data_IF_406386965667
#
_entry.id   IF_406386965667
#
_cell.length_a   1.000
_cell.length_b   1.000
_cell.length_c   1.000
_cell.angle_alpha   90.00
_cell.angle_beta   90.00
_cell.angle_gamma   90.00
#
_symmetry.space_group_name_H-M   'P 1'
#
loop_
_entity.id
_entity.type
_entity.pdbx_description
1 polymer ?
#
# COMPACT_ATOMS: atom_id res chain seq x y z
N UNK A 1 4.85 27.70 -7.97
CA UNK A 1 4.71 26.84 -9.10
C UNK A 1 5.43 26.01 -9.10
N UNK A 2 5.30 24.48 -8.83
CA UNK A 2 6.00 23.25 -9.26
C UNK A 2 4.49 22.33 -9.21
N UNK A 3 4.03 22.10 -10.20
CA UNK A 3 3.10 21.27 -10.73
C UNK A 3 3.41 19.52 -10.36
N UNK A 4 3.14 19.08 -9.44
CA UNK A 4 3.51 17.43 -8.83
C UNK A 4 2.51 16.97 -10.06
N UNK A 5 2.80 16.67 -11.21
CA UNK A 5 2.23 15.63 -12.04
C UNK A 5 2.28 14.37 -11.21
N UNK A 6 1.53 13.38 -11.47
CA UNK A 6 0.46 12.07 -11.24
C UNK A 6 1.62 11.32 -12.40
N UNK A 7 2.51 10.92 -12.08
CA UNK A 7 3.06 10.30 -13.39
C UNK A 7 2.00 8.73 -14.37
N UNK A 8 1.81 8.83 -14.90
CA UNK A 8 1.02 8.53 -15.79
C UNK A 8 1.64 8.09 -16.98
N UNK A 9 3.05 7.17 -16.63
CA UNK A 9 3.72 6.94 -17.64
C UNK A 9 3.02 6.65 -19.12
N UNK A 10 3.22 7.76 -19.39
CA UNK A 10 2.87 7.32 -21.41
C UNK A 10 4.63 7.25 -21.89
N UNK A 11 5.03 6.33 -21.86
CA UNK A 11 6.13 6.00 -22.34
C UNK A 11 6.17 6.38 -24.16
N UNK A 12 6.40 7.13 -24.63
CA UNK A 12 7.03 7.45 -26.18
C UNK A 12 8.11 7.42 -26.51
N UNK A 13 8.46 5.65 -27.07
CA UNK A 13 9.71 5.67 -27.39
C UNK A 13 9.77 5.95 -28.85
N UNK A 14 11.05 6.30 -29.48
CA UNK A 14 11.43 7.06 -30.48
C UNK A 14 11.80 6.09 -31.25
N UNK A 15 10.91 5.47 -32.23
CA UNK A 15 11.62 4.73 -33.31
C UNK A 15 12.82 5.46 -33.91
N UNK A 16 14.01 5.50 -33.95
CA UNK A 16 14.87 4.81 -34.85
C UNK A 16 14.98 3.31 -35.91
N UNK A 17 14.39 3.91 -36.75
CA UNK A 17 14.63 2.99 -37.89
C UNK A 17 15.98 3.17 -38.44
N UNK A 18 17.08 1.86 -38.92
CA UNK A 18 17.63 1.56 -39.86
C UNK A 18 18.24 0.11 -40.04
N UNK A 19 18.15 -0.59 -41.00
CA UNK A 19 19.07 -1.15 -41.60
C UNK A 19 19.52 -2.63 -41.44
N UNK A 20 19.04 -3.49 -42.12
CA UNK A 20 19.39 -4.87 -42.60
C UNK A 20 19.66 -6.18 -41.85
N UNK A 21 19.41 -7.25 -41.55
CA UNK A 21 19.80 -8.74 -42.18
C UNK A 21 21.45 -8.89 -41.19
N UNK A 22 21.90 -9.68 -40.41
CA UNK A 22 22.16 -11.09 -40.96
C UNK A 22 21.87 -12.24 -39.37
N UNK A 23 21.92 -13.44 -40.14
CA UNK A 23 21.28 -14.63 -39.22
C UNK A 23 21.85 -15.11 -38.34
N UNK A 24 22.52 -14.93 -37.02
CA UNK A 24 23.37 -15.40 -36.43
C UNK A 24 22.43 -15.54 -35.01
N UNK A 25 21.79 -17.18 -34.47
CA UNK A 25 21.70 -17.34 -32.62
C UNK A 25 22.38 -17.15 -31.96
N UNK A 26 22.73 -15.78 -31.91
CA UNK A 26 23.63 -15.07 -29.93
C UNK A 26 22.55 -15.15 -29.30
N UNK A 27 22.78 -16.34 -28.18
CA UNK A 27 21.94 -16.18 -26.96
C UNK A 27 22.89 -14.95 -26.30
N UNK A 28 21.86 -14.04 -26.34
CA UNK A 28 22.53 -12.88 -25.77
C UNK A 28 22.00 -13.20 -24.35
N UNK A 29 22.94 -13.52 -23.29
CA UNK A 29 22.55 -13.10 -21.86
C UNK A 29 22.25 -11.43 -21.42
N UNK A 30 20.93 -10.77 -21.72
CA UNK A 30 20.44 -9.75 -21.74
C UNK A 30 19.88 -9.62 -20.16
N UNK A 31 20.93 -9.49 -19.79
CA UNK A 31 21.19 -8.50 -17.96
C UNK A 31 19.94 -7.84 -17.88
N UNK A 32 19.10 -8.01 -17.66
CA UNK A 32 17.69 -8.07 -17.40
C UNK A 32 18.13 -6.55 -16.73
N UNK A 33 18.08 -5.28 -17.20
CA UNK A 33 17.87 -4.39 -16.54
C UNK A 33 16.88 -3.75 -14.74
N UNK A 34 17.52 -4.06 -13.73
CA UNK A 34 17.06 -3.87 -12.66
C UNK A 34 15.96 -2.75 -12.49
N UNK A 35 14.62 -3.05 -13.06
CA UNK A 35 13.57 -1.77 -12.90
C UNK A 35 13.50 -1.26 -11.24
N UNK A 36 13.24 -0.20 -10.87
CA UNK A 36 13.14 0.85 -9.22
C UNK A 36 11.50 1.83 -9.44
N UNK A 37 10.72 1.73 -8.86
CA UNK A 37 9.24 2.90 -9.21
C UNK A 37 10.15 4.10 -8.65
N UNK A 38 10.50 3.87 -6.93
CA UNK A 38 11.93 4.69 -6.25
C UNK A 38 12.89 3.99 -6.44
N UNK A 39 14.27 5.03 -7.04
CA UNK A 39 15.38 4.49 -7.23
C UNK A 39 16.26 3.89 -5.53
N UNK A 40 16.81 3.08 -5.44
CA UNK A 40 17.49 2.62 -4.27
C UNK A 40 17.97 3.72 -3.66
N UNK A 41 18.83 4.93 -4.11
CA UNK A 41 19.32 6.20 -3.50
C UNK A 41 18.23 7.03 -2.96
N UNK A 42 17.05 7.18 -3.63
CA UNK A 42 16.21 8.13 -3.28
C UNK A 42 15.02 7.82 -2.56
N UNK A 43 15.56 6.06 -1.48
CA UNK A 43 14.56 5.59 -0.26
C UNK A 43 14.54 6.60 1.11
N UNK A 44 15.87 6.49 1.00
CA UNK A 44 15.88 7.60 2.17
C UNK A 44 15.06 9.06 2.26
N UNK A 45 15.70 9.35 1.32
CA UNK A 45 14.40 10.76 0.84
C UNK A 45 13.38 11.42 0.86
N UNK A 46 12.53 9.89 0.53
CA UNK A 46 11.28 9.60 0.01
C UNK A 46 11.01 9.55 1.68
N UNK A 47 11.34 8.54 2.20
CA UNK A 47 11.32 8.52 3.72
C UNK A 47 11.30 9.89 4.80
N UNK A 48 11.93 10.68 4.04
CA UNK A 48 11.79 11.63 4.79
C UNK A 48 10.98 12.85 4.75
N UNK A 49 10.76 12.87 3.50
CA UNK A 49 9.80 13.75 3.12
C UNK A 49 8.46 12.99 3.73
N UNK A 50 8.18 11.44 3.61
CA UNK A 50 6.51 11.13 3.65
C UNK A 50 6.70 11.56 5.42
N UNK A 51 7.42 11.66 6.25
CA UNK A 51 7.13 11.79 7.81
C UNK A 51 7.08 13.31 8.17
N UNK A 52 7.59 14.36 7.38
CA UNK A 52 7.30 15.50 7.38
C UNK A 52 5.66 15.65 6.89
N UNK A 53 5.30 14.98 5.50
CA UNK A 53 3.93 15.24 5.48
C UNK A 53 3.36 14.38 6.54
N UNK A 54 3.33 13.25 6.74
CA UNK A 54 2.31 12.71 7.83
C UNK A 54 2.59 13.69 9.08
N UNK A 55 3.22 14.25 9.60
CA UNK A 55 3.31 15.33 10.18
C UNK A 55 2.77 15.91 10.43
N UNK A 56 1.80 16.54 9.25
CA UNK A 56 1.61 17.65 9.27
C UNK A 56 -0.34 17.67 8.79
N UNK A 57 -0.57 15.66 8.93
CA UNK A 57 -1.74 15.61 8.65
C UNK A 57 -2.39 16.10 9.93
N UNK A 58 -3.69 16.77 10.37
CA UNK A 58 -4.39 17.14 11.71
C UNK A 58 -5.85 17.01 11.56
N UNK A 59 -6.75 16.64 12.12
CA UNK A 59 -7.99 16.88 11.83
C UNK A 59 -8.42 17.93 13.66
N UNK A 60 -9.08 18.46 13.39
CA UNK A 60 -8.94 19.45 15.03
C UNK A 60 -10.93 19.65 14.76
N UNK A 61 -11.64 19.70 15.59
CA UNK A 61 -12.45 20.09 15.84
C UNK A 61 -13.15 20.81 17.17
N UNK A 62 -13.37 21.77 16.67
CA UNK A 62 -13.41 23.02 18.64
C UNK A 62 -11.84 22.90 19.01
N UNK A 63 -10.85 23.15 18.06
CA UNK A 63 -9.50 23.24 18.85
C UNK A 63 -8.81 22.01 19.03
N UNK A 64 -9.65 21.11 19.36
CA UNK A 64 -8.59 19.65 20.11
C UNK A 64 -8.77 18.83 18.80
N UNK A 65 -7.20 18.29 18.95
CA UNK A 65 -6.67 17.83 17.82
C UNK A 65 -6.98 16.17 17.99
N UNK A 66 -7.17 15.69 16.70
CA UNK A 66 -6.88 14.21 16.82
C UNK A 66 -6.36 13.57 15.32
N UNK A 67 -5.64 12.61 15.82
CA UNK A 67 -4.68 11.76 14.86
C UNK A 67 -5.95 10.87 13.87
N UNK A 68 -6.34 11.29 12.13
CA UNK A 68 -6.39 10.31 11.23
C UNK A 68 -5.54 9.15 10.37
N UNK A 69 -6.59 8.40 10.39
CA UNK A 69 -5.70 7.09 9.85
C UNK A 69 -6.59 6.77 8.68
N UNK A 70 -5.89 6.14 7.28
CA UNK A 70 -6.86 6.17 6.03
C UNK A 70 -7.31 5.17 6.33
N UNK A 71 -8.64 4.50 5.81
CA UNK A 71 -9.79 3.41 5.86
C UNK A 71 -9.54 2.73 4.40
N UNK A 72 -10.97 3.61 3.54
CA UNK A 72 -10.90 3.60 2.23
C UNK A 72 -10.84 4.51 1.52
N UNK A 73 -11.04 4.24 -0.11
CA UNK A 73 -11.92 5.04 -0.58
C UNK A 73 -13.18 4.70 -1.14
N UNK A 74 -14.31 5.57 -1.51
CA UNK A 74 -15.30 5.59 -2.47
C UNK A 74 -15.36 6.34 -3.77
N UNK A 75 -14.67 6.09 -4.89
CA UNK A 75 -14.89 6.69 -5.88
C UNK A 75 -16.39 6.91 -6.71
N UNK A 76 -17.23 6.29 -6.31
CA UNK A 76 -18.67 6.75 -6.83
C UNK A 76 -19.53 8.10 -6.24
N UNK A 77 -18.87 7.89 -4.58
CA UNK A 77 -19.84 9.11 -3.48
C UNK A 77 -18.41 9.90 -3.80
N UNK A 78 -17.49 9.67 -3.92
CA UNK A 78 -16.04 10.33 -4.29
C UNK A 78 -15.64 11.13 -3.09
N UNK A 79 -15.37 10.51 -1.71
CA UNK A 79 -14.57 9.90 -0.69
C UNK A 79 -13.64 9.86 -0.57
N UNK A 80 -12.76 10.37 0.57
CA UNK A 80 -11.70 9.58 0.95
C UNK A 80 -12.31 9.38 2.62
N UNK A 81 -12.17 8.26 3.05
CA UNK A 81 -12.70 7.84 4.30
C UNK A 81 -11.53 7.80 5.17
N UNK A 82 -11.41 8.41 6.58
CA UNK A 82 -10.55 7.78 7.46
C UNK A 82 -10.78 8.14 8.72
N UNK A 83 -10.01 6.96 9.59
CA UNK A 83 -10.77 6.79 11.16
C UNK A 83 -9.84 7.78 12.05
N UNK A 84 -10.93 8.40 13.17
CA UNK A 84 -9.99 8.80 14.13
C UNK A 84 -10.81 8.40 15.36
N UNK A 85 -10.42 8.96 16.58
CA UNK A 85 -10.54 8.79 18.09
C UNK A 85 -12.16 8.26 18.01
N UNK A 86 -12.79 9.28 17.61
CA UNK A 86 -14.56 9.43 17.89
C UNK A 86 -15.05 8.03 17.02
N UNK A 87 -14.45 8.21 15.71
CA UNK A 87 -15.30 7.27 14.60
C UNK A 87 -15.03 7.73 13.01
N UNK A 88 -15.62 7.91 12.31
CA UNK A 88 -15.23 7.99 10.47
C UNK A 88 -15.09 9.87 9.93
N UNK A 89 -14.39 9.89 9.87
CA UNK A 89 -14.62 11.20 8.67
C UNK A 89 -14.69 10.61 6.66
N UNK A 90 -15.71 11.24 6.26
CA UNK A 90 -15.64 11.56 5.19
C UNK A 90 -15.38 12.66 4.42
N UNK A 91 -14.20 12.78 3.61
CA UNK A 91 -13.73 14.28 2.69
C UNK A 91 -14.26 13.78 1.62
N UNK A 92 -14.82 14.97 1.11
CA UNK A 92 -15.05 14.83 -0.29
C UNK A 92 -13.59 15.08 -1.04
N UNK A 93 -13.25 14.47 -2.16
CA UNK A 93 -12.34 14.11 -2.96
C UNK A 93 -12.74 13.54 -4.45
N UNK A 94 -12.40 14.18 -5.17
CA UNK A 94 -12.57 13.86 -6.80
C UNK A 94 -11.42 13.31 -7.29
N UNK A 95 -11.18 12.13 -7.17
CA UNK A 95 -10.28 10.86 -7.81
C UNK A 95 -9.82 11.08 -8.97
N UNK A 96 -10.80 11.62 -9.95
CA UNK A 96 -10.27 11.97 -11.49
C UNK A 96 -9.04 13.13 -12.04
N UNK A 97 -9.57 14.08 -10.93
CA UNK A 97 -9.32 15.73 -11.06
C UNK A 97 -8.01 15.64 -10.03
N UNK A 98 -7.77 14.82 -8.95
CA UNK A 98 -7.20 14.63 -7.97
C UNK A 98 -7.33 16.16 -7.03
N UNK A 99 -8.69 16.19 -6.56
CA UNK A 99 -8.96 17.69 -6.02
C UNK A 99 -10.05 17.59 -5.14
N UNK A 100 -9.86 18.63 -3.59
CA UNK A 100 -10.73 18.47 -2.94
C UNK A 100 -12.22 18.85 -3.13
N UNK A 101 -13.44 18.52 -2.67
CA UNK A 101 -14.78 18.60 -2.70
C UNK A 101 -15.09 19.23 -1.54
N UNK A 102 -15.60 20.21 -1.49
CA UNK A 102 -16.23 21.06 -0.04
C UNK A 102 -16.89 19.92 0.43
N UNK A 103 -17.23 18.88 1.12
CA UNK A 103 -17.99 17.88 1.31
C UNK A 103 -17.01 17.55 2.85
N UNK A 104 -17.66 17.33 4.16
CA UNK A 104 -17.32 16.53 4.95
C UNK A 104 -18.25 15.87 5.68
N UNK A 105 -18.34 14.82 6.02
CA UNK A 105 -19.59 13.94 7.33
C UNK A 105 -18.37 13.53 7.95
N UNK A 106 -19.03 13.30 9.35
CA UNK A 106 -18.02 12.55 10.62
C UNK A 106 -19.66 11.58 10.66
N UNK A 107 -19.23 10.56 11.29
CA UNK A 107 -19.84 9.53 11.99
C UNK A 107 -19.16 8.98 13.06
N UNK A 108 -19.65 9.32 14.10
CA UNK A 108 -18.89 9.04 15.62
C UNK A 108 -19.68 7.07 16.11
N UNK A 109 -18.43 6.31 16.50
CA UNK A 109 -19.41 4.79 16.35
C UNK A 109 -17.96 4.11 16.91
N UNK A 110 -18.16 3.13 17.42
CA UNK A 110 -16.94 2.17 17.61
C UNK A 110 -16.51 1.76 16.32
N UNK A 111 -15.55 1.85 16.20
CA UNK A 111 -14.49 1.55 14.92
C UNK A 111 -13.86 0.24 14.99
N UNK A 112 -13.89 -0.96 16.00
CA UNK A 112 -13.35 -1.80 16.00
C UNK A 112 -13.82 -3.01 15.06
N UNK A 113 -14.88 -2.74 14.48
CA UNK A 113 -15.61 -3.77 13.45
C UNK A 113 -16.38 -2.57 12.62
N UNK A 114 -15.17 -2.39 11.28
CA UNK A 114 -15.69 -1.72 10.40
C UNK A 114 -16.99 -2.06 9.20
N UNK A 115 -17.15 -3.19 9.07
CA UNK A 115 -18.25 -4.34 8.50
C UNK A 115 -19.56 -4.33 9.35
N UNK A 116 -19.42 -3.87 10.58
CA UNK A 116 -20.69 -3.99 11.39
C UNK A 116 -20.42 -2.32 12.11
N UNK A 117 -20.18 -1.47 11.77
CA UNK A 117 -19.92 -0.02 12.18
C UNK A 117 -21.77 0.49 12.49
N UNK A 118 -21.71 1.08 13.24
CA UNK A 118 -23.39 1.60 13.29
C UNK A 118 -23.03 3.29 14.35
N UNK A 119 -23.21 4.46 12.90
CA UNK A 119 -22.83 5.60 14.12
C UNK A 119 -23.84 6.03 15.27
N UNK A 120 -23.56 6.09 16.07
CA UNK A 120 -23.73 6.92 17.26
C UNK A 120 -24.01 8.52 17.19
N UNK A 121 -23.50 9.50 16.43
CA UNK A 121 -23.74 10.51 16.08
C UNK A 121 -23.24 10.35 14.72
N UNK A 122 -24.35 11.60 13.76
CA UNK A 122 -23.76 11.93 12.09
C UNK A 122 -24.16 13.72 12.82
N UNK A 123 -22.79 13.98 12.00
CA UNK A 123 -22.46 15.53 11.42
C UNK A 123 -22.43 15.31 10.15
N UNK A 124 -23.08 16.79 9.45
CA UNK A 124 -22.68 17.22 8.36
C UNK A 124 -21.85 18.44 8.23
N UNK A 125 -21.23 18.46 7.40
CA UNK A 125 -20.95 19.88 6.89
C UNK A 125 -21.51 21.14 6.60
N UNK A 126 -20.93 22.41 6.97
CA UNK A 126 -21.83 23.72 6.40
C UNK A 126 -20.67 24.44 5.89
N UNK A 127 -20.90 25.27 5.18
CA UNK A 127 -19.58 26.40 4.99
C UNK A 127 -18.15 26.37 5.07
N UNK A 128 -17.97 24.74 4.10
CA UNK A 128 -16.56 24.26 4.10
C UNK A 128 -15.90 24.93 3.19
N UNK A 129 -14.62 25.69 3.52
CA UNK A 129 -13.98 26.60 2.41
C UNK A 129 -12.69 25.07 2.60
N UNK A 130 -12.45 25.07 0.88
CA UNK A 130 -11.09 24.70 0.76
C UNK A 130 -9.44 25.72 0.51
N UNK A 131 -8.81 24.92 0.68
CA UNK A 131 -7.53 25.86 0.82
C UNK A 131 -6.38 24.71 0.22
N UNK A 132 -5.14 25.19 -0.68
CA UNK A 132 -4.03 24.12 -0.87
C UNK A 132 -2.68 25.02 -0.48
N UNK A 133 -2.08 24.44 0.65
CA UNK A 133 -0.87 25.17 1.20
C UNK A 133 0.47 23.61 0.82
N UNK A 134 0.98 24.56 0.17
CA UNK A 134 2.06 23.34 -0.37
C UNK A 134 1.51 22.11 -1.24
N UNK A 135 1.73 21.21 -0.59
CA UNK A 135 1.28 19.76 -0.55
C UNK A 135 -0.05 19.19 0.02
N UNK A 136 -0.35 20.07 0.47
CA UNK A 136 -1.72 19.82 1.99
C UNK A 136 -2.71 19.89 1.33
N UNK A 137 -4.04 19.87 1.40
CA UNK A 137 -5.35 20.23 1.46
C UNK A 137 -5.72 20.49 2.64
N UNK A 138 -6.49 21.32 2.27
CA UNK A 138 -7.05 22.47 3.84
C UNK A 138 -9.01 22.05 3.44
N UNK A 139 -9.59 21.50 4.27
CA UNK A 139 -10.57 22.07 4.47
C UNK A 139 -10.97 22.30 5.88
N UNK A 140 -11.63 23.84 5.79
CA UNK A 140 -12.38 24.35 6.81
C UNK A 140 -13.87 24.98 6.95
N UNK A 141 -14.21 24.77 8.02
CA UNK A 141 -15.52 25.61 8.26
C UNK A 141 -16.31 24.73 9.59
N UNK A 142 -17.80 24.67 9.77
CA UNK A 142 -18.19 23.85 10.66
C UNK A 142 -19.01 23.26 10.41
N UNK A 143 -19.26 21.73 11.30
CA UNK A 143 -20.14 20.48 11.19
C UNK A 143 -21.33 20.94 12.06
N UNK A 144 -22.60 20.21 11.89
CA UNK A 144 -23.96 20.38 12.37
C UNK A 144 -24.11 18.97 12.72
N UNK A 145 -24.35 18.59 13.88
CA UNK A 145 -25.28 17.41 14.91
C UNK A 145 -26.71 17.67 14.49
N UNK A 146 -26.59 16.30 13.18
CA UNK A 146 -28.64 16.57 12.08
C UNK A 146 -29.25 16.10 13.43
N UNK A 147 -29.07 15.53 14.89
CA UNK A 147 -30.13 15.30 15.56
C UNK A 147 -30.32 16.53 16.49
N UNK A 148 -29.09 17.50 16.54
CA UNK A 148 -29.05 18.21 17.79
C UNK A 148 -28.96 19.93 17.06
N UNK A 149 -28.67 19.87 16.03
CA UNK A 149 -28.78 20.94 15.36
C UNK A 149 -27.03 21.96 15.76
N UNK A 150 -26.36 21.35 16.87
CA UNK A 150 -25.25 21.76 17.19
C UNK A 150 -24.00 21.90 16.66
N UNK A 151 -23.34 23.06 16.33
CA UNK A 151 -22.39 23.49 14.93
C UNK A 151 -21.36 23.44 16.51
N UNK A 152 -19.97 22.75 15.61
CA UNK A 152 -18.84 22.72 15.90
C UNK A 152 -18.00 23.04 14.69
N UNK A 153 -16.84 24.24 14.96
CA UNK A 153 -15.89 24.47 14.51
C UNK A 153 -15.31 23.29 13.75
N UNK A 154 -14.39 22.91 12.42
CA UNK A 154 -13.89 21.63 12.25
C UNK A 154 -12.45 22.34 11.00
N UNK A 155 -11.47 21.56 11.47
CA UNK A 155 -10.55 22.24 10.64
C UNK A 155 -9.67 20.58 10.20
N UNK A 156 -9.55 20.38 9.26
CA UNK A 156 -8.56 19.15 8.29
C UNK A 156 -7.72 19.30 7.67
N UNK A 157 -6.55 18.82 7.91
CA UNK A 157 -5.80 18.75 6.97
C UNK A 157 -5.29 17.32 6.52
N UNK A 158 -5.51 16.91 4.80
CA UNK A 158 -4.76 15.81 4.52
C UNK A 158 -3.74 16.21 3.30
N UNK A 159 -2.58 15.35 3.04
CA UNK A 159 -2.04 15.28 1.75
C UNK A 159 -1.85 13.61 1.35
N UNK A 160 -1.05 13.42 0.40
CA UNK A 160 -0.96 12.12 -0.02
C UNK A 160 -0.10 11.15 1.03
N UNK A 161 0.37 11.48 2.10
CA UNK A 161 1.36 10.61 3.38
C UNK A 161 -0.17 9.90 4.38
N UNK A 162 -1.16 10.62 4.25
CA UNK A 162 -2.64 9.90 4.57
C UNK A 162 -2.70 8.52 3.86
N UNK A 163 -2.89 8.40 2.37
CA UNK A 163 -3.00 7.43 1.61
C UNK A 163 -2.23 6.27 1.30
N UNK A 164 -0.84 6.97 1.43
CA UNK A 164 0.80 6.31 1.70
C UNK A 164 0.79 5.04 2.61
N UNK A 165 -0.06 5.57 4.07
CA UNK A 165 0.73 5.18 4.99
C UNK A 165 0.41 4.00 5.29
N UNK A 166 -0.25 3.43 5.66
CA UNK A 166 -0.77 2.14 5.88
C UNK A 166 -1.36 1.84 7.36
N UNK A 167 -1.87 1.01 8.19
CA UNK A 167 -2.02 1.12 9.55
C UNK A 167 -1.78 0.32 10.55
N UNK A 168 -0.59 -0.81 9.22
CA UNK A 168 -0.20 -1.93 10.21
C UNK A 168 0.36 -1.77 11.42
N UNK A 169 0.56 -2.79 12.01
CA UNK A 169 1.16 -2.40 13.36
C UNK A 169 2.21 -4.02 13.60
N UNK A 170 3.16 -3.84 14.34
CA UNK A 170 4.74 -4.43 14.51
C UNK A 170 4.71 -4.52 15.83
N UNK A 171 4.60 -5.59 16.40
CA UNK A 171 4.90 -5.86 17.99
C UNK A 171 5.77 -7.15 18.16
N UNK A 172 6.48 -6.88 19.01
CA UNK A 172 7.68 -7.89 19.30
C UNK A 172 7.42 -8.48 20.58
N UNK A 173 7.90 -9.41 20.22
CA UNK A 173 7.49 -10.70 21.74
C UNK A 173 8.64 -11.77 21.77
N UNK A 174 9.90 -11.47 22.48
CA UNK A 174 10.84 -12.66 22.31
C UNK A 174 11.36 -12.00 21.07
N UNK A 175 11.58 -13.12 20.27
CA UNK A 175 12.34 -12.97 19.09
C UNK A 175 11.47 -12.93 18.24
N UNK A 176 10.05 -12.90 18.16
CA UNK A 176 9.03 -12.71 17.28
C UNK A 176 8.17 -11.47 17.04
N UNK A 177 8.28 -11.03 15.93
CA UNK A 177 7.35 -9.51 15.66
C UNK A 177 6.70 -9.89 14.94
N UNK A 178 5.33 -9.73 15.56
CA UNK A 178 4.20 -10.02 15.01
C UNK A 178 4.11 -8.95 13.99
N UNK A 179 3.35 -8.98 12.73
CA UNK A 179 3.13 -7.98 11.57
C UNK A 179 0.65 -7.63 11.46
N UNK A 180 0.26 -6.98 11.60
CA UNK A 180 -1.10 -7.23 11.13
C UNK A 180 -1.26 -5.15 10.49
N UNK A 181 -2.43 -5.51 9.96
CA UNK A 181 -2.93 -4.35 9.47
C UNK A 181 -2.57 -4.29 7.99
N UNK A 182 -2.85 -3.08 7.79
CA UNK A 182 -2.65 -2.57 6.14
C UNK A 182 -1.51 -1.90 5.51
N UNK A 183 -0.06 -2.62 4.84
CA UNK A 183 1.07 -2.44 4.40
C UNK A 183 1.00 -0.92 3.74
N UNK A 184 1.95 -0.31 4.34
CA UNK A 184 2.08 1.05 3.53
C UNK A 184 3.93 1.64 3.65
N UNK A 185 3.53 3.11 3.86
CA UNK A 185 5.12 3.78 3.74
C UNK A 185 5.35 3.43 5.19
N UNK A 186 4.44 3.63 6.34
CA UNK A 186 4.62 3.48 8.21
C UNK A 186 4.83 1.67 8.31
N UNK A 187 4.59 0.42 7.28
CA UNK A 187 5.31 -0.59 7.92
C UNK A 187 6.35 -0.29 7.34
N UNK A 188 7.30 0.12 6.41
CA UNK A 188 8.42 0.46 5.97
C UNK A 188 9.34 1.06 7.06
N UNK A 189 8.80 2.15 8.14
CA UNK A 189 9.36 2.99 8.98
C UNK A 189 9.79 2.33 10.07
N UNK A 190 8.66 1.28 10.63
CA UNK A 190 8.37 0.41 12.37
C UNK A 190 8.92 -0.80 11.55
N UNK A 191 9.35 -1.20 10.76
CA UNK A 191 10.15 -2.53 10.06
C UNK A 191 11.83 -2.16 10.28
N UNK A 192 12.27 -1.33 9.48
CA UNK A 192 13.80 -0.19 9.26
C UNK A 192 13.84 0.09 11.13
N UNK A 193 13.01 0.58 12.02
CA UNK A 193 13.58 1.25 13.41
C UNK A 193 13.51 -0.38 13.66
N UNK A 194 12.71 -1.28 14.27
CA UNK A 194 13.17 -2.46 14.72
C UNK A 194 14.04 -3.11 14.26
N UNK A 195 14.26 -3.54 13.26
CA UNK A 195 15.29 -4.13 13.00
C UNK A 195 16.96 -3.43 13.38
N UNK A 196 16.75 -2.20 13.42
CA UNK A 196 17.83 -1.34 13.92
C UNK A 196 18.31 -1.44 15.27
N UNK A 197 17.19 -1.46 15.85
CA UNK A 197 17.01 -0.76 17.83
C UNK A 197 16.59 -2.60 18.53
N UNK A 198 16.19 -3.55 17.57
CA UNK A 198 15.57 -4.85 18.52
C UNK A 198 16.29 -5.82 17.71
N UNK A 199 16.63 -7.16 18.53
CA UNK A 199 16.66 -8.12 17.93
C UNK A 199 15.63 -9.39 18.19
N UNK A 200 15.88 -9.78 16.67
CA UNK A 200 14.27 -10.80 16.52
C UNK A 200 14.89 -11.53 15.58
N UNK A 201 14.47 -13.08 15.20
CA UNK A 201 15.11 -13.63 13.64
C UNK A 201 13.55 -14.05 12.87
N UNK A 202 12.53 -13.86 13.42
CA UNK A 202 11.01 -14.34 12.87
C UNK A 202 10.50 -13.35 12.78
N UNK A 203 9.72 -12.75 11.57
CA UNK A 203 8.50 -12.06 11.24
C UNK A 203 7.59 -12.85 11.29
N UNK A 204 6.60 -13.07 12.14
CA UNK A 204 4.87 -13.89 12.14
C UNK A 204 3.87 -12.97 11.31
N UNK A 205 3.07 -13.22 10.53
CA UNK A 205 1.84 -12.80 10.17
C UNK A 205 1.06 -13.15 10.98
N UNK A 206 0.28 -11.88 11.21
CA UNK A 206 -1.30 -11.62 12.04
C UNK A 206 -2.17 -11.92 10.83
N UNK A 207 -2.52 -11.10 10.93
CA UNK A 207 -3.82 -10.65 9.47
C UNK A 207 -3.29 -9.20 8.89
N UNK A 208 -2.99 -9.69 7.70
CA UNK A 208 -2.19 -8.48 6.70
C UNK A 208 -3.38 -8.67 5.17
N UNK A 209 -3.67 -7.30 5.35
CA UNK A 209 -5.06 -7.45 3.84
C UNK A 209 -4.00 -6.96 2.93
N UNK A 210 -3.02 -6.07 2.55
CA UNK A 210 -2.01 -6.13 1.39
C UNK A 210 -1.35 -4.81 1.61
N UNK A 211 -0.93 -4.02 0.39
CA UNK A 211 -0.32 -3.20 0.48
C UNK A 211 -1.65 -1.64 -0.19
N UNK A 212 -0.87 -0.77 0.48
CA UNK A 212 -1.25 0.86 -0.31
C UNK A 212 -0.47 1.01 -1.28
N UNK A 213 0.97 0.88 -0.77
CA UNK A 213 1.83 1.35 -1.24
C UNK A 213 2.56 0.78 -2.19
N UNK A 214 2.98 -0.13 -2.81
CA UNK A 214 3.47 -1.33 -3.11
C UNK A 214 4.74 -1.11 -3.89
N UNK A 215 5.53 0.02 -3.88
CA UNK A 215 6.20 0.82 -3.90
C UNK A 215 7.12 0.72 -3.29
N UNK A 216 6.98 1.02 -2.04
CA UNK A 216 7.53 1.07 -0.47
C UNK A 216 7.61 -0.28 -0.12
N UNK A 217 6.60 -1.29 -0.22
CA UNK A 217 6.14 -2.30 0.49
C UNK A 217 7.58 -3.66 -0.46
N UNK A 218 8.11 -3.27 -1.52
CA UNK A 218 9.18 -4.30 -2.05
C UNK A 218 10.56 -3.89 -1.45
N UNK A 219 10.26 -2.14 -0.83
CA UNK A 219 11.95 -2.15 -0.19
C UNK A 219 11.48 -2.54 0.88
N UNK A 220 10.74 -2.64 1.99
CA UNK A 220 9.84 -3.37 3.07
C UNK A 220 10.58 -4.86 3.20
N UNK A 221 9.97 -5.66 1.78
CA UNK A 221 10.31 -6.60 1.76
C UNK A 221 11.99 -6.88 1.68
N UNK A 222 12.76 -6.12 1.15
CA UNK A 222 14.21 -5.97 0.76
C UNK A 222 14.92 -5.67 2.27
N UNK A 223 14.28 -4.65 3.32
CA UNK A 223 14.62 -4.59 4.91
C UNK A 223 14.66 -6.51 5.69
N UNK A 224 13.48 -6.79 5.24
CA UNK A 224 13.57 -8.54 5.80
C UNK A 224 14.42 -9.34 5.48
N UNK A 225 14.44 -9.47 4.29
CA UNK A 225 15.52 -10.09 3.66
C UNK A 225 17.17 -9.67 3.95
N UNK A 226 17.95 -8.46 3.91
CA UNK A 226 18.60 -8.00 4.70
C UNK A 226 18.99 -8.75 5.84
N UNK A 227 18.32 -8.14 7.02
CA UNK A 227 18.10 -8.61 7.89
C UNK A 227 18.12 -10.26 8.39
N UNK A 228 18.10 -11.23 7.27
CA UNK A 228 18.05 -12.54 6.74
C UNK A 228 17.28 -13.16 7.99
N UNK A 229 15.69 -12.42 8.01
CA UNK A 229 14.50 -12.94 8.73
C UNK A 229 13.85 -14.18 8.66
N UNK A 230 13.31 -15.01 9.28
CA UNK A 230 12.21 -15.91 9.16
C UNK A 230 11.08 -15.55 8.89
N UNK A 231 10.23 -15.72 7.87
CA UNK A 231 8.87 -15.38 7.69
C UNK A 231 8.14 -16.85 8.28
N UNK A 232 6.58 -16.37 8.65
CA UNK A 232 6.09 -17.56 9.63
C UNK A 232 4.64 -17.24 8.74
N UNK A 233 4.18 -17.90 8.16
CA UNK A 233 2.43 -17.64 8.16
C UNK A 233 1.85 -18.77 8.82
N UNK A 234 1.16 -18.25 10.40
CA UNK A 234 0.54 -19.37 11.35
C UNK A 234 -0.60 -19.77 10.82
N UNK A 235 -1.23 -20.74 11.20
CA UNK A 235 -2.37 -21.13 11.25
C UNK A 235 -3.21 -20.09 12.01
N UNK A 236 -4.63 -19.86 10.78
CA UNK A 236 -5.27 -18.83 11.49
C UNK A 236 -5.37 -17.59 11.34
N UNK A 237 -4.42 -17.31 10.65
CA UNK A 237 -3.86 -16.00 9.82
C UNK A 237 -3.67 -15.74 8.60
N UNK A 238 -3.40 -14.69 8.07
CA UNK A 238 -3.78 -14.28 6.77
C UNK A 238 -2.45 -12.96 6.32
N UNK A 239 -1.88 -13.38 5.10
CA UNK A 239 -1.23 -12.35 4.27
C UNK A 239 -1.63 -12.53 2.75
N UNK A 240 -2.65 -11.48 2.43
CA UNK A 240 -2.78 -11.15 1.17
C UNK A 240 -1.78 -9.77 0.26
N UNK A 241 -1.96 -10.12 -1.28
CA UNK A 241 -1.35 -9.07 -1.80
C UNK A 241 0.32 -8.65 -1.33
N UNK A 242 0.70 -7.35 -1.05
CA UNK A 242 1.79 -7.34 -0.85
C UNK A 242 2.29 -8.03 0.78
N UNK A 243 0.93 -8.46 1.18
CA UNK A 243 1.67 -9.27 2.18
C UNK A 243 2.18 -10.45 1.82
N UNK A 244 1.93 -10.92 0.84
CA UNK A 244 2.56 -12.06 -0.08
C UNK A 244 4.17 -12.22 -0.55
N UNK A 245 4.24 -10.81 -0.91
CA UNK A 245 5.57 -10.13 -1.19
C UNK A 245 6.39 -9.97 0.21
N UNK A 246 6.17 -9.92 1.14
CA UNK A 246 6.84 -9.33 2.56
C UNK A 246 7.23 -11.37 3.03
N UNK A 247 6.33 -12.07 2.47
CA UNK A 247 6.15 -13.25 3.29
C UNK A 247 7.25 -14.13 2.20
N UNK A 248 7.53 -14.13 0.82
CA UNK A 248 8.66 -14.20 -0.35
C UNK A 248 9.93 -13.77 0.77
N UNK A 249 10.07 -12.41 1.33
CA UNK A 249 11.43 -11.99 1.44
C UNK A 249 12.04 -12.83 2.63
N UNK A 250 11.62 -13.91 3.45
CA UNK A 250 12.23 -14.48 4.49
C UNK A 250 12.92 -15.17 3.81
N UNK A 251 14.67 -15.05 4.32
CA UNK A 251 15.81 -16.06 4.38
C UNK A 251 15.26 -17.65 4.13
N UNK A 252 14.19 -18.03 5.24
CA UNK A 252 13.31 -19.31 5.70
C UNK A 252 11.85 -18.79 5.24
N UNK A 253 11.22 -19.50 4.95
CA UNK A 253 9.45 -19.24 5.03
C UNK A 253 8.67 -20.49 4.85
N UNK A 254 8.88 -19.94 6.58
CA UNK A 254 7.20 -21.41 7.06
C UNK A 254 6.20 -20.92 7.22
N UNK A 255 5.26 -22.25 6.70
CA UNK A 255 4.05 -21.89 6.14
C UNK A 255 3.34 -23.35 7.55
N UNK A 256 2.39 -23.04 8.32
CA UNK A 256 1.43 -23.85 8.62
C UNK A 256 0.30 -23.94 8.39
N UNK A 257 -0.30 -25.40 8.01
CA UNK A 257 -1.26 -26.19 7.55
C UNK A 257 -2.60 -24.77 8.03
N UNK A 258 -3.16 -24.35 7.15
CA UNK A 258 -4.31 -23.66 7.94
C UNK A 258 -4.40 -21.91 8.28
N UNK A 259 -2.85 -21.58 7.69
CA UNK A 259 -2.80 -20.08 7.45
C UNK A 259 -3.24 -19.79 6.01
N UNK A 260 -3.10 -18.20 5.33
CA UNK A 260 -3.93 -17.89 4.18
C UNK A 260 -2.44 -17.32 3.69
N UNK A 261 -2.17 -17.23 2.09
CA UNK A 261 -1.32 -16.64 1.75
C UNK A 261 -2.51 -16.28 -0.01
N UNK A 262 -2.53 -15.19 0.23
CA UNK A 262 -3.73 -14.68 -0.71
C UNK A 262 -2.85 -13.71 -2.07
N UNK A 263 -3.13 -14.13 -3.42
CA UNK A 263 -2.49 -13.36 -4.24
C UNK A 263 -4.07 -12.57 -5.32
N UNK A 264 -3.69 -11.38 -5.93
CA UNK A 264 -4.23 -11.15 -6.73
C UNK A 264 -3.43 -9.86 -7.99
N UNK A 265 -4.46 -9.71 -9.12
CA UNK A 265 -3.42 -8.77 -9.81
C UNK A 265 -3.57 -7.40 -8.86
N UNK A 266 -2.39 -6.68 -9.21
CA UNK A 266 -2.38 -5.11 -8.75
C UNK A 266 -3.51 -4.10 -9.84
N UNK A 267 -3.86 -3.00 -9.61
CA UNK A 267 -4.54 -2.30 -10.26
C UNK A 267 -4.67 -1.05 -10.32
N UNK A 268 -4.32 0.30 -11.22
CA UNK A 268 -4.61 -0.30 -12.26
C UNK A 268 -3.74 0.82 -12.94
N UNK A 269 -3.30 0.40 -14.63
CA UNK A 269 -3.15 1.39 -15.45
C UNK A 269 -3.97 1.51 -16.60
N UNK A 270 -4.15 2.78 -16.64
CA UNK A 270 -5.39 3.14 -18.22
C UNK A 270 -6.64 2.10 -17.96
N UNK A 271 -7.00 1.85 -16.78
CA UNK A 271 -8.29 1.25 -16.34
C UNK A 271 -7.87 -0.02 -16.63
N UNK A 272 -6.79 -0.87 -16.94
CA UNK A 272 -6.67 -2.44 -16.80
C UNK A 272 -5.60 -2.76 -15.32
N UNK A 273 -5.77 -3.94 -14.92
CA UNK A 273 -5.37 -4.82 -13.71
C UNK A 273 -3.96 -5.11 -14.41
N UNK A 274 -3.08 -5.62 -14.12
CA UNK A 274 -1.80 -6.00 -14.11
C UNK A 274 -1.85 -7.15 -15.05
N UNK A 275 -2.47 -8.22 -15.25
CA UNK A 275 -2.95 -9.48 -15.59
C UNK A 275 -3.43 -9.09 -17.04
N UNK A 276 -4.36 -7.72 -17.57
CA UNK A 276 -4.96 -7.65 -19.01
C UNK A 276 -3.41 -6.60 -19.79
N UNK A 277 -2.34 -6.80 -18.49
CA UNK A 277 -1.37 -6.14 -19.66
C UNK A 277 -0.64 -6.95 -20.86
N UNK A 278 -0.03 -6.45 -21.29
CA UNK A 278 1.22 -7.61 -22.48
C UNK A 278 2.52 -7.96 -21.30
N UNK A 279 2.59 -9.13 -21.50
CA UNK A 279 3.46 -9.82 -20.47
C UNK A 279 5.27 -9.06 -20.53
N UNK A 280 5.29 -8.32 -22.16
CA UNK A 280 6.42 -7.55 -22.33
C UNK A 280 6.29 -5.73 -22.26
N UNK A 281 4.67 -5.57 -21.18
CA UNK A 281 4.52 -4.46 -20.82
C UNK A 281 5.74 -3.71 -19.68
N UNK A 282 6.36 -2.66 -19.47
CA UNK A 282 7.31 -2.17 -18.79
C UNK A 282 6.90 -2.34 -17.49
N UNK A 283 5.60 -2.31 -17.09
CA UNK A 283 5.06 -1.82 -16.00
C UNK A 283 5.01 -2.97 -14.80
N UNK A 284 5.59 -4.28 -15.39
CA UNK A 284 6.38 -5.35 -14.77
C UNK A 284 7.05 -5.69 -14.21
N UNK A 285 8.12 -4.56 -14.73
CA UNK A 285 9.52 -4.49 -14.34
C UNK A 285 9.60 -4.50 -12.65
N UNK A 286 9.12 -3.66 -11.82
CA UNK A 286 9.78 -3.14 -10.75
C UNK A 286 8.97 -4.81 -9.85
N UNK A 287 8.00 -5.41 -10.23
CA UNK A 287 8.14 -6.58 -9.30
C UNK A 287 8.47 -7.92 -9.71
N UNK A 288 8.90 -7.73 -11.42
CA UNK A 288 9.81 -8.73 -11.90
C UNK A 288 11.16 -8.83 -11.37
N UNK A 289 11.46 -7.58 -10.77
CA UNK A 289 12.99 -7.56 -10.54
C UNK A 289 13.02 -8.01 -9.05
N UNK A 290 11.66 -7.15 -7.86
CA UNK A 290 11.63 -7.82 -7.05
C UNK A 290 11.34 -9.53 -6.49
N UNK A 291 10.80 -9.94 -7.44
CA UNK A 291 10.43 -11.49 -7.50
C UNK A 291 11.55 -12.61 -7.99
N UNK A 292 12.40 -11.89 -8.85
CA UNK A 292 13.99 -12.56 -9.27
C UNK A 292 15.10 -12.55 -7.79
N UNK A 293 14.89 -11.24 -6.95
CA UNK A 293 15.63 -11.46 -5.66
C UNK A 293 14.94 -12.13 -4.66
N UNK A 294 13.53 -12.71 -4.48
CA UNK A 294 13.04 -13.46 -3.61
C UNK A 294 13.53 -14.79 -3.65
N UNK A 295 12.87 -15.22 -4.89
CA UNK A 295 12.88 -16.57 -5.56
C UNK A 295 13.71 -17.21 -6.93
N UNK A 296 14.52 -16.24 -7.06
CA UNK A 296 15.56 -16.93 -8.26
C UNK A 296 14.94 -16.31 -9.53
N UNK A 297 15.91 -16.40 -10.41
CA UNK A 297 15.34 -15.48 -12.06
C UNK A 297 14.45 -16.44 -12.73
N UNK A 298 14.27 -17.69 -12.60
CA UNK A 298 13.54 -18.57 -12.86
C UNK A 298 11.96 -18.43 -12.42
N UNK A 299 12.02 -19.00 -10.83
CA UNK A 299 10.87 -19.48 -10.44
C UNK A 299 9.93 -17.53 -9.78
N UNK A 300 10.59 -16.40 -9.71
CA UNK A 300 10.45 -15.37 -9.60
C UNK A 300 9.49 -14.96 -10.50
N UNK A 301 9.56 -14.40 -11.98
CA UNK A 301 9.12 -14.30 -12.93
C UNK A 301 7.41 -15.31 -13.04
N UNK A 302 8.10 -16.19 -12.89
CA UNK A 302 7.12 -17.41 -12.85
C UNK A 302 5.70 -17.07 -11.83
N UNK A 303 6.30 -16.94 -10.58
CA UNK A 303 5.14 -17.14 -9.04
C UNK A 303 4.66 -15.15 -9.55
N UNK A 304 5.27 -14.53 -10.25
CA UNK A 304 4.73 -13.37 -10.45
C UNK A 304 3.40 -13.14 -11.23
N UNK A 305 3.70 -13.62 -12.66
CA UNK A 305 3.09 -13.69 -13.23
C UNK A 305 1.98 -14.51 -13.32
N UNK A 306 1.90 -15.89 -12.02
CA UNK A 306 0.71 -16.47 -11.54
C UNK A 306 0.26 -15.31 -10.53
N UNK A 307 0.81 -14.61 -10.32
CA UNK A 307 0.06 -13.77 -8.80
C UNK A 307 -1.30 -12.81 -9.82
N UNK A 308 -0.92 -12.23 -10.87
CA UNK A 308 -1.64 -10.91 -11.61
C UNK A 308 -2.72 -11.86 -12.12
N UNK A 309 -2.32 -13.25 -12.66
CA UNK A 309 -3.22 -14.04 -13.16
C UNK A 309 -4.15 -14.74 -12.49
N UNK A 310 -4.02 -15.10 -11.28
CA UNK A 310 -4.98 -16.02 -10.59
C UNK A 310 -5.74 -15.43 -9.58
N UNK A 311 -6.05 -13.93 -9.70
CA UNK A 311 -7.53 -12.91 -9.62
C UNK A 311 -7.03 -11.64 -9.71
N UNK A 312 -8.43 -11.11 -10.10
CA UNK A 312 -8.39 -9.50 -10.47
C UNK A 312 -8.03 -8.91 -9.19
N UNK A 313 -7.84 -7.85 -9.40
CA UNK A 313 -7.89 -6.84 -7.77
C UNK A 313 -9.22 -7.09 -7.55
N UNK A 314 -9.86 -6.63 -7.53
CA UNK A 314 -11.18 -6.91 -7.02
C UNK A 314 -11.49 -8.27 -5.91
N UNK A 315 -10.63 -9.09 -6.62
CA UNK A 315 -11.05 -10.40 -5.12
C UNK A 315 -9.72 -11.13 -5.11
N UNK A 316 -9.42 -12.07 -4.09
CA UNK A 316 -8.44 -12.86 -3.77
C UNK A 316 -8.57 -14.47 -4.19
N UNK A 317 -7.25 -14.85 -4.65
CA UNK A 317 -7.14 -15.92 -4.89
C UNK A 317 -6.25 -16.46 -3.79
N UNK A 318 -6.90 -17.33 -2.91
CA UNK A 318 -6.40 -18.13 -1.86
C UNK A 318 -5.09 -19.13 -2.30
N UNK A 319 -3.88 -19.20 -1.83
CA UNK A 319 -2.85 -20.73 -2.45
C UNK A 319 -3.43 -21.63 -1.81
N UNK A 320 -3.36 -22.53 -3.03
CA UNK A 320 -3.56 -24.04 -1.88
C UNK A 320 -1.99 -24.47 -2.04
N UNK A 321 -0.83 -25.72 -1.13
CA UNK A 321 -0.01 -25.33 -0.71
C UNK A 321 0.99 -26.28 -1.98
N UNK A 322 0.12 -26.33 -2.90
CA UNK A 322 0.92 -26.95 -4.73
C UNK A 322 1.08 -25.74 -5.04
N UNK A 323 0.31 -25.11 -5.05
CA UNK A 323 1.05 -23.60 -5.65
C UNK A 323 2.14 -22.72 -4.99
N UNK A 324 2.07 -22.97 -3.98
CA UNK A 324 3.28 -22.49 -3.12
C UNK A 324 4.18 -23.26 -3.16
N UNK A 325 4.42 -24.91 -3.35
CA UNK A 325 5.08 -25.70 -3.41
C UNK A 325 6.07 -25.34 -5.08
N UNK A 326 4.83 -24.94 -6.16
CA UNK A 326 5.39 -25.46 -7.55
C UNK A 326 6.35 -23.92 -7.35
N UNK A 327 5.95 -23.00 -6.97
CA UNK A 327 6.84 -21.44 -6.97
C UNK A 327 7.76 -21.84 -5.74
N UNK A 328 7.99 -22.62 -5.13
CA UNK A 328 9.27 -22.22 -3.75
C UNK A 328 9.10 -21.59 -2.94
N UNK A 329 7.67 -20.82 -2.88
CA UNK A 329 7.43 -19.62 -2.39
C UNK A 329 7.44 -20.13 -0.70
N UNK A 330 7.49 -21.24 -0.19
CA UNK A 330 7.88 -22.09 1.30
C UNK A 330 9.17 -23.03 0.92
N UNK A 331 9.71 -22.75 2.34
CA UNK A 331 10.67 -23.94 2.34
C UNK A 331 10.69 -24.92 3.56
N UNK A 332 9.38 -24.94 4.59
CA UNK A 332 9.30 -25.40 5.13
C UNK A 332 7.72 -25.63 5.48
#
# INVERSE_FOLDING_TARGET
>A
MNKIVIFLLTTLLVLQACGSSDNKKVVVNQKVNDVHIIQPDNVAEYIETFKLQYEQLDLQIDGVKYKILFVDRDETDKVIIAKYDKGLIYLGFDFEKEQPINSITLLEGDTSNLEHFSPTAIFKGINIELSEQEDNMVYQGSIEAVNTKHLHSISVVINESLLGAGDSTLTLNGNVATLNGTLGTSTYIQMDELIKTKSFDTLKFGNVSGSINDEINMYTGRLIRAANLTTLMPQGSFAYSGGVDLFAAGSQRIYQDGGELGVHSWCCIAGKNAGQLSTTDPAHGAQLTYFREMLGTEKGPEFYFFTINAAPASSVYKMQKADMIKYNLVTE
#
